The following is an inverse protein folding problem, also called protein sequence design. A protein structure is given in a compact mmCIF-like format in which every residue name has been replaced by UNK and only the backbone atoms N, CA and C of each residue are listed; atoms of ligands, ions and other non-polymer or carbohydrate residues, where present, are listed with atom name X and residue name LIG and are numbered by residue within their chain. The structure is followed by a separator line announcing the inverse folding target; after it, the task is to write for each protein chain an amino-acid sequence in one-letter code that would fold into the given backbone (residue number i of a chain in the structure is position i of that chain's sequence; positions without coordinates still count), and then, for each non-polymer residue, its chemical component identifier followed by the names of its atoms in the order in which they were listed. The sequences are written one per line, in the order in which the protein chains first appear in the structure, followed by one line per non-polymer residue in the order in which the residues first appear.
data_IF_147069324282
#
_entry.id   IF_147069324282
#
_cell.length_a   1.000
_cell.length_b   1.000
_cell.length_c   1.000
_cell.angle_alpha   90.00
_cell.angle_beta   90.00
_cell.angle_gamma   90.00
#
_symmetry.space_group_name_H-M   'P 1'
#
loop_
_entity.id
_entity.type
_entity.pdbx_description
1 polymer ?
#
# COMPACT_ATOMS: atom_id res chain seq x y z
N UNK A 1 8.57 -3.36 21.68
CA UNK A 1 9.15 -2.52 20.73
C UNK A 1 10.90 -2.99 20.97
N UNK A 2 12.11 -2.82 20.22
CA UNK A 2 13.16 -2.74 20.28
C UNK A 2 14.02 -1.22 19.37
N UNK A 3 14.92 -0.61 20.21
CA UNK A 3 15.50 0.36 20.02
C UNK A 3 16.21 0.12 18.64
N UNK A 4 15.70 1.22 17.63
CA UNK A 4 16.60 1.10 16.06
C UNK A 4 17.44 2.05 16.20
N UNK A 5 17.54 3.38 16.50
CA UNK A 5 18.21 4.46 16.33
C UNK A 5 18.09 5.62 17.78
N UNK A 6 18.78 6.13 17.72
CA UNK A 6 18.64 7.06 19.02
C UNK A 6 19.74 8.41 18.54
N UNK A 7 19.48 9.68 18.62
CA UNK A 7 20.06 11.08 18.55
C UNK A 7 19.63 11.91 19.45
N UNK A 8 20.07 13.42 19.91
CA UNK A 8 20.16 13.68 21.12
C UNK A 8 18.69 13.91 21.54
N UNK A 9 17.70 14.13 20.72
CA UNK A 9 16.15 14.57 20.87
C UNK A 9 15.21 13.43 20.56
N UNK A 10 15.84 12.62 19.81
CA UNK A 10 14.65 11.43 19.77
C UNK A 10 15.00 9.79 19.69
N UNK A 11 14.07 8.96 19.89
CA UNK A 11 14.49 7.10 19.72
C UNK A 11 13.58 6.96 18.60
N UNK A 12 13.69 5.89 18.10
CA UNK A 12 13.27 5.42 16.89
C UNK A 12 13.14 4.09 17.31
N UNK A 13 11.79 3.51 18.09
CA UNK A 13 11.78 2.01 17.86
C UNK A 13 10.72 0.80 16.86
N UNK A 14 11.04 0.06 16.73
CA UNK A 14 10.40 -0.91 16.41
C UNK A 14 9.74 -2.25 16.77
N UNK A 15 8.44 -2.52 16.43
CA UNK A 15 8.43 -4.13 16.34
C UNK A 15 8.39 -4.84 15.59
N UNK A 16 9.36 -5.81 15.53
CA UNK A 16 9.74 -7.04 14.83
C UNK A 16 9.15 -8.09 14.05
N UNK A 17 7.75 -7.64 15.10
CA UNK A 17 6.76 -8.99 14.07
C UNK A 17 5.40 -8.26 13.34
N UNK A 18 5.13 -7.05 14.00
CA UNK A 18 4.33 -5.91 13.60
C UNK A 18 4.46 -5.07 12.33
N UNK A 19 6.04 -4.37 12.13
CA UNK A 19 6.85 -3.44 11.54
C UNK A 19 6.54 -2.30 11.88
N UNK A 20 5.51 -2.00 12.85
CA UNK A 20 5.16 -0.73 13.75
C UNK A 20 6.18 -0.20 14.49
N UNK A 21 6.49 1.03 14.04
CA UNK A 21 7.01 2.09 14.76
C UNK A 21 6.73 2.71 15.62
N UNK A 22 7.54 3.20 16.88
CA UNK A 22 7.07 4.54 17.97
C UNK A 22 8.18 5.54 17.89
N UNK A 23 8.08 6.60 17.84
CA UNK A 23 9.67 7.78 17.79
C UNK A 23 8.75 8.56 19.06
N UNK A 24 9.89 8.32 19.94
CA UNK A 24 10.12 8.83 21.75
C UNK A 24 10.84 10.08 21.41
N UNK A 25 10.07 10.99 22.24
CA UNK A 25 10.74 12.42 21.96
C UNK A 25 11.22 12.80 23.57
N UNK A 26 12.79 12.74 23.23
CA UNK A 26 13.11 12.99 24.77
C UNK A 26 12.98 14.58 25.45
N UNK A 27 12.61 15.51 24.67
CA UNK A 27 12.23 17.06 25.28
C UNK A 27 10.95 17.01 26.07
N UNK A 28 9.47 15.96 25.78
CA UNK A 28 9.01 16.25 26.82
C UNK A 28 7.99 14.66 26.93
N UNK A 29 8.74 13.57 26.57
CA UNK A 29 8.83 12.28 27.32
C UNK A 29 7.20 12.00 25.92
N UNK A 30 6.75 12.68 25.27
CA UNK A 30 5.97 11.80 24.14
C UNK A 30 6.11 10.92 23.26
N UNK A 31 5.25 9.82 22.93
CA UNK A 31 5.25 8.69 22.07
C UNK A 31 4.42 8.81 20.78
N UNK A 32 5.17 8.69 19.37
CA UNK A 32 4.07 8.27 18.42
C UNK A 32 4.79 7.59 17.76
N UNK A 33 3.42 6.84 17.48
CA UNK A 33 3.13 5.77 17.06
C UNK A 33 2.81 5.61 15.79
N UNK A 34 3.22 4.56 14.81
CA UNK A 34 2.99 4.69 13.33
C UNK A 34 1.55 3.99 13.12
N UNK A 35 0.86 3.37 14.49
CA UNK A 35 -0.46 2.79 14.44
C UNK A 35 -1.13 3.43 15.58
N UNK A 36 -2.39 3.15 15.68
CA UNK A 36 -3.25 3.60 16.68
C UNK A 36 -3.26 2.25 17.99
N UNK A 37 -2.98 2.22 18.90
CA UNK A 37 -2.62 1.53 19.93
C UNK A 37 -3.49 0.86 20.43
N UNK A 38 -5.24 1.69 20.50
CA UNK A 38 -6.60 0.99 20.92
C UNK A 38 -7.17 0.88 19.54
N UNK A 39 -6.65 0.16 18.56
CA UNK A 39 -7.14 -0.26 17.28
C UNK A 39 -8.37 -0.97 17.71
N UNK A 40 -7.70 -2.31 18.57
CA UNK A 40 -9.15 -3.30 18.96
C UNK A 40 -9.83 -2.98 19.45
N UNK A 41 -10.24 -2.18 20.25
CA UNK A 41 -11.84 -1.41 20.74
C UNK A 41 -12.64 -0.98 19.41
N UNK A 42 -11.80 -0.45 18.43
CA UNK A 42 -12.91 0.27 16.77
C UNK A 42 -13.26 -0.87 16.07
N UNK A 43 -15.00 -0.50 15.59
CA UNK A 43 -15.28 -1.52 14.87
C UNK A 43 -14.95 -1.14 13.65
N UNK A 44 -13.89 -1.22 12.51
CA UNK A 44 -13.48 -1.28 11.78
C UNK A 44 -14.24 -2.41 10.34
N UNK A 45 -14.43 -2.60 9.45
CA UNK A 45 -14.49 -3.39 8.77
C UNK A 45 -14.18 -3.54 7.55
N UNK A 46 -13.51 -4.63 7.16
CA UNK A 46 -12.84 -5.24 5.79
C UNK A 46 -11.03 -4.25 5.54
N UNK A 47 -10.77 -3.74 4.93
CA UNK A 47 -9.43 -2.90 4.37
C UNK A 47 -9.26 -1.78 5.59
N UNK A 48 -10.37 -1.41 5.91
CA UNK A 48 -10.67 0.12 6.56
C UNK A 48 -10.09 -0.53 7.98
N UNK A 49 -10.98 -1.74 8.66
CA UNK A 49 -10.44 -1.77 10.05
C UNK A 49 -8.38 -2.31 9.76
N UNK A 50 -7.93 -3.33 8.47
CA UNK A 50 -6.54 -4.03 8.78
C UNK A 50 -5.98 -2.29 8.54
N UNK A 51 -6.39 -1.41 7.89
CA UNK A 51 -5.70 -0.36 7.62
C UNK A 51 -4.82 0.38 8.77
N UNK A 52 -6.22 0.63 9.90
CA UNK A 52 -5.23 0.65 11.16
C UNK A 52 -4.07 -0.17 11.61
N UNK A 53 -3.58 -1.27 11.30
CA UNK A 53 -2.72 -1.63 11.54
C UNK A 53 -1.19 -1.81 10.62
N UNK A 54 -1.78 -1.20 9.66
CA UNK A 54 -1.09 -0.78 8.37
C UNK A 54 0.04 0.16 8.32
N UNK A 55 1.32 0.11 7.61
CA UNK A 55 1.93 1.57 7.27
C UNK A 55 2.28 2.01 6.09
N UNK A 56 1.51 0.88 4.93
CA UNK A 56 1.82 1.07 3.90
C UNK A 56 0.60 0.56 3.00
N UNK A 57 0.10 1.36 2.42
CA UNK A 57 -1.24 0.53 1.27
C UNK A 57 -0.56 1.52 -0.17
N UNK A 58 -1.28 -0.27 -0.97
CA UNK A 58 -0.75 0.30 -2.27
C UNK A 58 -1.87 -0.31 -3.16
N UNK A 59 -2.53 0.95 -4.02
CA UNK A 59 -3.54 0.49 -5.11
C UNK A 59 -2.88 0.48 -6.56
N UNK A 60 -3.45 -0.43 -7.27
CA UNK A 60 -2.89 -1.09 -8.40
C UNK A 60 -4.01 -1.48 -9.35
N UNK A 61 -3.48 -1.22 -10.75
CA UNK A 61 -4.60 -1.87 -11.84
C UNK A 61 -4.23 -3.68 -12.15
N UNK A 62 -5.19 -3.73 -12.10
CA UNK A 62 -4.78 -5.61 -12.96
C UNK A 62 -4.87 -5.53 -14.19
N UNK A 63 -4.89 -6.35 -15.16
CA UNK A 63 -4.63 -7.06 -16.45
C UNK A 63 -6.03 -6.15 -16.84
N UNK A 64 -6.54 -6.57 -16.68
CA UNK A 64 -8.38 -6.11 -17.21
C UNK A 64 -8.32 -4.18 -16.44
N UNK A 65 -7.23 -3.56 -16.38
CA UNK A 65 -7.83 -2.29 -15.61
C UNK A 65 -8.98 -2.18 -14.91
N UNK A 66 -8.94 -2.81 -13.78
CA UNK A 66 -9.57 -2.87 -12.41
C UNK A 66 -8.80 -2.34 -11.50
N UNK A 67 -9.33 -1.27 -10.54
CA UNK A 67 -8.56 -1.46 -9.70
C UNK A 67 -8.64 -1.83 -8.44
N UNK A 68 -7.90 -1.65 -7.41
CA UNK A 68 -7.56 -2.66 -6.48
C UNK A 68 -6.83 -2.27 -5.31
N UNK A 69 -7.22 -2.10 -4.14
CA UNK A 69 -6.02 -1.75 -2.78
C UNK A 69 -5.70 -2.59 -1.60
N UNK A 70 -4.45 -3.00 -2.15
CA UNK A 70 -3.78 -3.89 -0.57
C UNK A 70 -2.99 -3.19 0.29
N UNK A 71 -2.82 -3.61 1.75
CA UNK A 71 -2.05 -3.19 2.58
C UNK A 71 -0.92 -4.14 3.07
N UNK A 72 0.25 -3.55 3.79
CA UNK A 72 1.14 -4.38 4.21
C UNK A 72 0.07 -5.76 5.76
N UNK A 73 -0.15 -4.95 5.79
CA UNK A 73 -0.71 -5.77 6.90
C UNK A 73 -1.43 -7.07 6.67
N UNK A 74 -2.52 -7.41 5.77
CA UNK A 74 -3.24 -8.36 5.29
C UNK A 74 -2.07 -9.01 4.29
N UNK A 75 -1.49 -8.63 3.68
CA UNK A 75 -0.83 -9.22 2.50
C UNK A 75 0.96 -9.53 2.71
N UNK A 76 1.51 -9.21 3.58
CA UNK A 76 2.65 -9.79 3.78
C UNK A 76 2.80 -9.65 5.74
N UNK A 77 2.32 -8.87 6.40
CA UNK A 77 2.91 -9.05 7.66
C UNK A 77 2.27 -10.49 8.38
N UNK A 78 0.97 -10.26 8.33
CA UNK A 78 0.20 -11.35 8.78
C UNK A 78 0.78 -13.06 8.50
N UNK A 79 1.19 -12.90 6.88
CA UNK A 79 2.35 -14.29 6.46
C UNK A 79 3.43 -14.43 6.76
N UNK A 80 4.15 -13.18 6.73
CA UNK A 80 5.56 -13.37 7.73
C UNK A 80 6.79 -13.21 6.38
N UNK A 81 5.71 -12.47 5.59
CA UNK A 81 6.75 -12.25 3.62
C UNK A 81 6.94 -11.00 3.99
N UNK A 82 8.13 -10.73 5.12
CA UNK A 82 8.71 -9.21 4.70
C UNK A 82 10.25 -9.88 5.56
N UNK A 83 10.75 -8.84 5.02
CA UNK A 83 12.59 -9.12 5.96
C UNK A 83 12.89 -7.61 6.06
N UNK A 84 13.83 -7.32 7.16
CA UNK A 84 14.16 -6.56 7.84
C UNK A 84 15.49 -6.25 7.96
N UNK A 85 16.28 -5.17 7.46
CA UNK A 85 17.56 -4.65 7.04
C UNK A 85 17.41 -3.72 8.18
N UNK A 86 18.74 -3.55 8.84
CA UNK A 86 19.18 -2.16 9.63
C UNK A 86 20.54 -1.74 8.79
N UNK A 87 19.70 -0.03 8.83
CA UNK A 87 20.44 1.11 7.90
C UNK A 87 21.29 2.05 8.44
N UNK A 88 22.04 2.75 7.88
CA UNK A 88 22.19 3.77 8.90
C UNK A 88 21.22 5.05 9.37
N UNK A 89 21.46 4.88 11.25
CA UNK A 89 20.23 5.50 11.64
C UNK A 89 18.76 5.24 11.55
N UNK A 90 18.81 3.96 11.04
CA UNK A 90 17.32 3.80 11.00
C UNK A 90 17.27 1.99 10.97
N UNK A 91 15.92 1.75 10.64
CA UNK A 91 15.55 0.94 9.61
C UNK A 91 14.94 0.32 8.47
N UNK A 92 15.25 -0.11 7.91
CA UNK A 92 14.66 -0.79 5.98
C UNK A 92 13.62 -2.16 6.24
N UNK A 93 12.31 -2.26 5.86
CA UNK A 93 11.18 -3.22 5.83
C UNK A 93 11.27 -3.46 4.24
N UNK A 94 11.32 -4.90 3.93
CA UNK A 94 11.02 -5.07 2.52
C UNK A 94 9.61 -5.53 2.50
N UNK A 95 8.71 -5.38 2.37
CA UNK A 95 7.50 -5.66 2.16
C UNK A 95 7.02 -7.09 1.20
N UNK A 96 7.08 -8.11 0.78
CA UNK A 96 6.60 -9.05 -0.56
C UNK A 96 4.98 -8.97 -0.18
N UNK A 97 3.40 -8.21 -0.70
CA UNK A 97 2.43 -8.18 -0.62
C UNK A 97 2.07 -9.09 -1.75
N UNK A 98 1.69 -10.39 -1.43
CA UNK A 98 1.45 -11.56 -2.19
C UNK A 98 -0.03 -12.27 -1.40
N UNK A 99 -0.13 -12.83 -2.58
CA UNK A 99 -1.58 -13.61 -1.89
C UNK A 99 -0.66 -15.08 -1.02
N UNK A 100 -1.39 -15.65 -0.32
CA UNK A 100 -0.68 -16.72 1.05
C UNK A 100 -0.69 -17.69 -0.31
N UNK A 101 -1.25 -18.06 -1.37
CA UNK A 101 -1.39 -19.19 -1.93
C UNK A 101 -0.50 -19.12 -3.24
N UNK A 102 0.46 -17.80 -3.28
CA UNK A 102 1.81 -17.77 -4.30
C UNK A 102 2.65 -18.09 -4.25
N UNK A 103 2.97 -18.68 -2.80
CA UNK A 103 3.79 -19.28 -2.69
C UNK A 103 3.82 -20.79 -2.72
N UNK A 104 4.70 -21.41 -3.93
CA UNK A 104 5.21 -22.23 -4.30
C UNK A 104 3.99 -23.48 -4.62
N UNK A 105 3.04 -23.06 -5.02
CA UNK A 105 2.43 -24.24 -5.51
C UNK A 105 2.77 -24.98 -6.98
N UNK A 106 2.93 -26.03 -6.72
CA UNK A 106 3.39 -26.67 -7.72
C UNK A 106 2.38 -27.23 -8.98
N UNK A 107 1.31 -26.67 -8.82
CA UNK A 107 -0.42 -27.44 -9.67
C UNK A 107 0.23 -26.19 -10.94
N UNK A 108 0.03 -26.93 -12.16
CA UNK A 108 0.82 -25.90 -13.33
C UNK A 108 -0.88 -25.76 -13.72
N UNK A 109 -1.33 -24.49 -14.19
CA UNK A 109 -2.25 -23.74 -14.97
C UNK A 109 -2.47 -24.39 -16.39
N UNK A 110 -1.17 -24.55 -17.11
CA UNK A 110 -1.10 -25.97 -18.14
C UNK A 110 -0.69 -27.08 -17.97
N UNK A 111 -0.79 -27.99 -18.13
CA UNK A 111 -0.45 -29.57 -17.94
C UNK A 111 -0.75 -30.02 -19.44
N UNK A 112 0.37 -30.93 -19.68
CA UNK A 112 0.30 -32.28 -21.20
C UNK A 112 -0.37 -33.12 -20.47
N UNK A 113 -1.01 -34.05 -21.60
CA UNK A 113 -1.36 -35.12 -21.21
C UNK A 113 -0.31 -36.11 -20.41
N UNK A 114 1.09 -36.19 -20.04
CA UNK A 114 1.93 -36.75 -19.56
C UNK A 114 2.06 -36.60 -18.80
N UNK A 115 2.15 -35.10 -18.66
CA UNK A 115 1.71 -34.56 -16.75
C UNK A 115 0.85 -35.01 -16.32
N UNK A 116 -0.36 -34.40 -16.19
CA UNK A 116 -1.87 -35.31 -15.80
C UNK A 116 -1.73 -36.75 -15.40
N UNK A 117 -1.31 -37.50 -16.86
CA UNK A 117 -1.15 -38.95 -16.22
C UNK A 117 -0.48 -39.45 -15.59
N UNK A 118 0.67 -38.93 -15.28
CA UNK A 118 1.60 -38.86 -14.17
C UNK A 118 0.98 -38.58 -12.97
N UNK A 119 0.47 -37.37 -12.56
CA UNK A 119 -0.04 -37.65 -11.38
C UNK A 119 -1.37 -38.39 -11.14
N UNK A 120 -2.01 -38.70 -12.01
CA UNK A 120 -3.20 -39.14 -12.21
C UNK A 120 -3.09 -40.59 -11.32
N UNK A 121 -2.17 -41.27 -12.26
CA UNK A 121 -1.44 -42.76 -12.11
C UNK A 121 -0.88 -43.45 -10.96
N UNK A 122 -0.42 -42.19 -10.14
CA UNK A 122 0.39 -42.57 -8.53
C UNK A 122 -0.86 -41.79 -7.43
N UNK A 123 -1.47 -41.60 -7.84
CA UNK A 123 -2.67 -40.94 -7.13
C UNK A 123 -3.71 -42.03 -6.88
N UNK A 124 -4.36 -42.21 -5.64
CA UNK A 124 -5.37 -43.11 -5.28
C UNK A 124 -7.09 -42.61 -6.48
N UNK A 125 -8.06 -42.98 -6.65
CA UNK A 125 -9.37 -43.37 -7.53
C UNK A 125 -9.68 -42.17 -7.43
N UNK A 126 -9.71 -41.68 -6.33
CA UNK A 126 -10.80 -40.22 -5.50
C UNK A 126 -9.49 -39.43 -6.14
N UNK A 127 -8.65 -39.29 -5.88
CA UNK A 127 -7.49 -38.12 -5.84
C UNK A 127 -7.18 -37.94 -7.75
N UNK A 128 -7.04 -38.88 -7.95
CA UNK A 128 -7.18 -39.00 -9.66
C UNK A 128 -8.28 -38.72 -10.25
N UNK A 129 -9.58 -38.79 -9.55
CA UNK A 129 -10.90 -38.02 -10.37
C UNK A 129 -10.82 -36.85 -10.10
N UNK A 130 -10.97 -36.08 -9.02
CA UNK A 130 -10.42 -35.14 -7.93
C UNK A 130 -9.35 -34.12 -9.23
N UNK A 131 -8.23 -34.47 -9.48
CA UNK A 131 -7.61 -33.96 -10.45
C UNK A 131 -8.17 -33.33 -11.84
N UNK A 132 -8.15 -34.91 -12.57
CA UNK A 132 -9.40 -34.91 -13.58
C UNK A 132 -10.24 -33.79 -13.79
N UNK A 133 -11.15 -33.49 -12.63
CA UNK A 133 -12.61 -33.00 -12.70
C UNK A 133 -12.36 -31.60 -12.66
N UNK A 134 -10.86 -31.29 -12.12
CA UNK A 134 -10.16 -29.68 -12.20
C UNK A 134 -9.57 -28.97 -13.58
N UNK A 135 -9.21 -30.30 -14.59
CA UNK A 135 -8.53 -29.31 -15.75
C UNK A 135 -9.77 -29.79 -16.90
N UNK A 136 -9.56 -29.14 -17.74
CA UNK A 136 -10.36 -29.25 -18.96
C UNK A 136 -9.47 -28.79 -20.39
N UNK A 137 -9.45 -29.90 -21.11
CA UNK A 137 -8.81 -29.83 -22.40
C UNK A 137 -9.01 -28.57 -23.24
N UNK A 138 -8.20 -27.92 -23.80
CA UNK A 138 -8.02 -26.96 -24.96
C UNK A 138 -7.19 -26.93 -25.91
N UNK A 139 -7.27 -26.91 -26.91
CA UNK A 139 -6.10 -27.12 -27.63
C UNK A 139 -4.88 -27.79 -27.76
N UNK A 140 -5.09 -28.94 -27.03
CA UNK A 140 -4.53 -30.08 -26.75
C UNK A 140 -3.45 -30.13 -25.14
N UNK A 141 -4.36 -28.79 -24.85
CA UNK A 141 -2.88 -29.06 -23.35
C UNK A 141 -4.37 -28.99 -22.17
N UNK A 142 -4.24 -29.50 -21.29
CA UNK A 142 -5.08 -29.38 -20.21
C UNK A 142 -4.81 -28.17 -19.34
N UNK A 143 -6.38 -27.36 -19.15
CA UNK A 143 -6.44 -26.07 -18.57
C UNK A 143 -7.10 -26.09 -17.30
N UNK A 144 -6.19 -25.10 -16.14
CA UNK A 144 -6.82 -25.55 -15.06
C UNK A 144 -7.86 -24.44 -15.18
N UNK A 145 -9.44 -25.24 -14.58
CA UNK A 145 -11.12 -24.47 -14.16
C UNK A 145 -10.79 -22.92 -13.53
N UNK A 146 -10.89 -21.96 -13.86
CA UNK A 146 -11.12 -20.78 -13.03
C UNK A 146 -11.72 -20.55 -11.66
N UNK A 147 -12.92 -21.96 -11.56
CA UNK A 147 -13.25 -22.16 -10.18
C UNK A 147 -12.36 -22.89 -9.10
N UNK A 148 -11.37 -23.63 -9.66
CA UNK A 148 -10.18 -23.89 -9.14
C UNK A 148 -9.19 -23.04 -8.47
N UNK A 149 -8.85 -22.31 -9.69
CA UNK A 149 -7.84 -21.08 -9.52
C UNK A 149 -8.18 -20.11 -8.66
N UNK A 150 -9.83 -19.82 -8.47
CA UNK A 150 -10.09 -19.18 -7.21
C UNK A 150 -10.60 -19.94 -5.76
N UNK A 151 -10.30 -20.95 -5.97
CA UNK A 151 -10.57 -21.90 -4.72
C UNK A 151 -9.43 -22.02 -3.40
N UNK A 152 -9.01 -21.62 -2.87
CA UNK A 152 -8.21 -21.87 -1.95
C UNK A 152 -7.95 -23.14 -1.32
N UNK A 153 -8.80 -23.73 -0.66
CA UNK A 153 -8.75 -24.80 -0.17
C UNK A 153 -8.76 -25.96 -1.38
N UNK A 154 -8.94 -25.65 -2.50
CA UNK A 154 -9.01 -26.51 -3.44
C UNK A 154 -7.80 -26.50 -4.45
N UNK A 155 -7.21 -25.55 -4.04
CA UNK A 155 -5.68 -25.79 -4.65
C UNK A 155 -4.38 -26.13 -3.91
N UNK A 156 -4.97 -26.09 -2.60
CA UNK A 156 -4.54 -26.80 -1.35
C UNK A 156 -4.17 -27.61 -1.47
N UNK A 157 -5.54 -28.79 -1.34
CA UNK A 157 -5.69 -30.46 -1.93
C UNK A 157 -5.10 -30.34 -2.86
N UNK A 158 -5.25 -29.62 -4.25
CA UNK A 158 -4.57 -30.16 -5.48
C UNK A 158 -3.29 -30.29 -5.17
N UNK A 159 -2.52 -28.97 -4.57
CA UNK A 159 -1.07 -29.48 -4.15
C UNK A 159 -0.70 -30.22 -3.48
N UNK A 160 -1.03 -30.68 -2.52
CA UNK A 160 -1.02 -32.20 -1.73
C UNK A 160 -1.10 -33.26 -2.38
N UNK A 161 -1.95 -33.30 -3.81
CA UNK A 161 -2.26 -34.24 -4.47
C UNK A 161 -0.83 -34.73 -5.54
N UNK A 162 -0.48 -33.36 -6.16
CA UNK A 162 0.88 -33.13 -6.66
C UNK A 162 1.69 -33.62 -6.27
N UNK A 163 2.22 -32.97 -5.51
CA UNK A 163 3.42 -33.72 -4.25
C UNK A 163 3.27 -34.71 -3.91
N UNK A 164 2.62 -35.48 -3.33
CA UNK A 164 2.40 -36.95 -3.08
C UNK A 164 2.44 -37.78 -4.42
N UNK A 165 1.85 -37.54 -5.87
CA UNK A 165 2.51 -37.87 -6.69
C UNK A 165 3.67 -37.80 -7.14
N UNK A 166 4.84 -37.27 -6.57
CA UNK A 166 6.02 -36.92 -6.90
C UNK A 166 6.14 -36.03 -8.07
N UNK A 167 4.99 -35.19 -8.27
CA UNK A 167 5.30 -34.01 -9.62
C UNK A 167 6.03 -32.97 -9.03
N UNK A 168 7.13 -32.60 -9.77
CA UNK A 168 8.23 -32.04 -9.36
C UNK A 168 8.15 -30.27 -9.84
N UNK A 169 9.00 -28.95 -9.19
CA UNK A 169 9.61 -28.07 -9.69
C UNK A 169 9.96 -28.35 -11.50
N UNK A 170 10.53 -29.49 -11.69
CA UNK A 170 10.71 -29.42 -13.06
C UNK A 170 9.84 -29.72 -14.28
N UNK A 171 8.60 -30.38 -13.55
CA UNK A 171 7.78 -31.04 -14.28
C UNK A 171 6.75 -29.81 -14.42
N UNK A 172 6.85 -29.13 -13.25
CA UNK A 172 6.40 -28.01 -13.39
C UNK A 172 6.68 -27.03 -15.23
N UNK A 173 7.81 -26.58 -14.66
CA UNK A 173 8.26 -26.01 -15.43
C UNK A 173 8.34 -26.48 -17.04
N UNK A 174 8.25 -27.77 -16.83
CA UNK A 174 8.61 -28.00 -18.24
C UNK A 174 6.94 -28.04 -18.93
N UNK A 175 5.83 -28.35 -18.04
CA UNK A 175 4.04 -28.09 -18.83
C UNK A 175 3.36 -27.06 -19.35
N UNK A 176 4.81 -25.93 -17.80
CA UNK A 176 4.03 -24.23 -18.19
C UNK A 176 5.02 -23.58 -19.14
N UNK A 177 5.73 -24.32 -20.24
CA UNK A 177 6.78 -23.89 -21.21
C UNK A 177 6.15 -23.64 -21.86
N UNK A 178 6.10 -22.21 -22.32
CA UNK A 178 5.44 -21.77 -23.91
C UNK A 178 3.94 -21.41 -23.54
N UNK A 179 3.74 -21.30 -22.00
CA UNK A 179 2.23 -20.58 -21.42
C UNK A 179 2.49 -19.57 -20.73
N UNK A 180 1.92 -18.37 -21.00
CA UNK A 180 2.01 -17.16 -19.72
C UNK A 180 1.39 -17.49 -18.67
N UNK A 181 2.57 -17.68 -17.70
CA UNK A 181 2.24 -18.16 -16.37
C UNK A 181 0.74 -16.62 -16.05
N UNK A 182 -0.70 -17.11 -15.74
CA UNK A 182 -1.59 -16.41 -14.64
C UNK A 182 -0.10 -16.00 -13.77
N UNK A 183 0.31 -14.96 -13.55
CA UNK A 183 1.51 -14.96 -12.73
C UNK A 183 0.31 -14.56 -11.42
N UNK A 184 0.46 -15.11 -10.12
CA UNK A 184 -0.34 -14.53 -8.82
C UNK A 184 0.32 -13.29 -8.66
N UNK A 185 -0.03 -12.44 -7.95
CA UNK A 185 -0.05 -10.84 -7.62
C UNK A 185 0.95 -11.17 -6.73
N UNK A 186 1.96 -10.71 -7.22
CA UNK A 186 3.16 -10.27 -6.03
C UNK A 186 4.22 -9.36 -6.19
N UNK A 187 4.14 -7.85 -5.07
CA UNK A 187 4.78 -6.58 -5.35
C UNK A 187 5.82 -6.60 -3.91
N UNK A 188 6.68 -6.75 -4.51
CA UNK A 188 7.90 -6.55 -3.22
C UNK A 188 8.23 -4.95 -3.31
N UNK A 189 8.08 -4.20 -1.87
CA UNK A 189 8.10 -2.98 -1.80
C UNK A 189 8.87 -2.48 -0.64
N UNK A 190 9.78 -1.58 -0.84
CA UNK A 190 10.82 -1.64 0.81
C UNK A 190 10.37 0.05 1.01
N UNK A 191 10.56 0.10 2.59
CA UNK A 191 10.02 1.21 3.66
C UNK A 191 10.49 1.31 4.27
N UNK A 192 12.08 2.60 4.11
CA UNK A 192 12.83 2.96 4.78
C UNK A 192 12.14 4.15 6.51
N UNK A 193 13.05 3.54 7.62
CA UNK A 193 12.68 4.58 8.03
C UNK A 193 13.89 4.98 9.30
N UNK A 194 14.17 6.15 9.14
CA UNK A 194 15.59 6.99 9.59
C UNK A 194 15.36 8.13 10.58
N UNK A 195 15.81 8.26 11.93
CA UNK A 195 15.94 9.74 12.67
C UNK A 195 17.07 10.24 11.74
N UNK A 196 16.50 12.00 11.66
CA UNK A 196 17.06 12.61 11.54
C UNK A 196 17.43 13.46 12.59
N UNK A 197 18.36 14.95 12.04
CA UNK A 197 18.74 15.88 12.92
C UNK A 197 17.23 16.77 13.60
N UNK A 198 16.10 16.28 12.20
CA UNK A 198 15.23 17.45 12.28
C UNK A 198 13.97 16.57 12.53
N UNK A 199 13.81 14.98 12.54
CA UNK A 199 12.83 14.19 12.96
C UNK A 199 12.53 13.09 12.61
N UNK A 200 11.74 12.23 11.85
CA UNK A 200 11.87 10.93 11.26
C UNK A 200 11.47 11.26 9.82
N UNK A 201 12.38 10.59 9.07
CA UNK A 201 11.81 10.37 7.43
C UNK A 201 11.47 9.19 7.52
N UNK A 202 10.88 9.24 6.90
CA UNK A 202 9.98 7.59 5.94
C UNK A 202 10.10 7.36 4.46
N UNK A 203 10.85 6.84 3.74
CA UNK A 203 10.94 6.44 2.50
C UNK A 203 10.84 5.11 1.68
N UNK A 204 9.95 5.41 0.57
CA UNK A 204 9.86 3.86 -0.09
C UNK A 204 10.77 4.33 -1.38
N UNK A 205 11.77 3.31 -1.57
CA UNK A 205 12.55 3.52 -2.74
C UNK A 205 12.12 2.95 -3.74
N UNK A 206 11.18 3.83 -4.62
CA UNK A 206 10.70 3.45 -5.79
C UNK A 206 11.70 2.23 -7.17
N UNK A 207 13.19 2.50 -7.13
CA UNK A 207 13.76 1.79 -7.76
C UNK A 207 13.99 -0.10 -7.33
N UNK A 208 13.37 -0.09 -6.18
CA UNK A 208 13.76 -1.30 -5.43
C UNK A 208 12.16 -2.35 -5.54
N UNK A 209 11.52 -1.51 -6.11
CA UNK A 209 10.17 -1.84 -6.35
C UNK A 209 9.76 -2.91 -6.88
N UNK A 210 9.56 -4.31 -7.26
CA UNK A 210 9.64 -5.15 -7.91
C UNK A 210 7.63 -5.55 -8.20
N UNK A 211 7.14 -5.52 -9.74
CA UNK A 211 5.77 -5.95 -9.92
C UNK A 211 5.53 -7.27 -10.84
N UNK A 212 4.88 -8.26 -10.09
CA UNK A 212 4.84 -9.60 -10.44
C UNK A 212 3.53 -9.65 -11.58
N UNK A 213 2.90 -10.28 -11.50
CA UNK A 213 1.36 -11.01 -11.78
C UNK A 213 0.58 -10.07 -12.71
N UNK A 214 0.68 -9.45 -13.70
CA UNK A 214 0.29 -8.36 -14.25
C UNK A 214 -0.07 -7.32 -13.65
N UNK A 215 0.68 -7.13 -12.60
CA UNK A 215 -0.24 -5.40 -11.89
C UNK A 215 0.61 -4.78 -11.90
N UNK A 216 -0.17 -3.31 -11.76
CA UNK A 216 0.65 -2.02 -11.90
C UNK A 216 0.52 -1.01 -10.70
N UNK A 217 1.16 -0.92 -10.24
CA UNK A 217 0.78 -0.02 -9.04
C UNK A 217 0.84 1.64 -9.39
N UNK A 218 -0.22 1.87 -9.46
CA UNK A 218 -0.89 3.12 -9.21
C UNK A 218 -0.37 4.19 -8.54
N UNK A 219 -0.51 3.83 -6.61
CA UNK A 219 -0.51 4.80 -5.93
C UNK A 219 -0.11 4.19 -4.94
N UNK A 220 0.43 4.54 -3.71
CA UNK A 220 1.28 4.52 -2.66
C UNK A 220 0.75 4.87 -1.56
N UNK A 221 0.35 4.58 -0.76
CA UNK A 221 0.03 5.47 0.68
C UNK A 221 0.83 4.67 1.65
N UNK A 222 1.50 6.13 2.54
CA UNK A 222 2.99 6.29 3.48
C UNK A 222 2.07 6.48 4.83
N UNK A 223 2.56 5.78 5.29
CA UNK A 223 1.98 6.10 7.15
C UNK A 223 0.48 6.68 7.48
N UNK A 224 -0.43 5.75 6.98
CA UNK A 224 -1.31 6.47 6.89
C UNK A 224 -2.23 7.05 8.44
N UNK A 225 -1.54 6.23 9.37
CA UNK A 225 -1.68 6.98 11.00
C UNK A 225 -1.45 7.05 12.15
N UNK A 226 0.11 7.49 11.19
CA UNK A 226 1.37 8.00 11.60
C UNK A 226 0.79 9.22 12.89
N UNK A 227 0.86 8.95 13.89
CA UNK A 227 0.62 10.55 15.17
C UNK A 227 -1.36 10.46 15.11
N UNK A 228 -1.90 9.25 14.28
CA UNK A 228 -3.55 9.46 14.41
C UNK A 228 -3.90 10.63 15.45
N UNK A 229 -4.65 10.89 15.89
CA UNK A 229 -5.78 11.44 16.98
C UNK A 229 -7.03 10.81 17.33
N UNK A 230 -7.42 10.21 18.17
CA UNK A 230 -8.36 9.77 19.16
C UNK A 230 -9.35 10.56 18.70
N UNK A 231 -10.77 10.11 18.72
CA UNK A 231 -11.94 10.40 18.78
C UNK A 231 -12.44 11.38 19.92
N UNK A 232 -11.35 11.67 21.15
CA UNK A 232 -11.35 12.25 22.03
C UNK A 232 -10.50 13.42 22.10
N UNK A 233 -9.10 13.69 21.36
CA UNK A 233 -8.27 14.45 21.21
C UNK A 233 -8.89 15.92 21.03
N UNK A 234 -8.46 16.65 21.28
CA UNK A 234 -8.59 18.35 21.30
C UNK A 234 -7.95 18.84 20.09
N UNK A 235 -7.93 19.49 18.73
CA UNK A 235 -7.16 20.39 17.72
C UNK A 235 -7.91 20.47 16.51
N UNK A 236 -6.66 20.15 15.92
CA UNK A 236 -7.00 20.01 14.09
C UNK A 236 -5.95 19.44 13.42
N UNK A 237 -6.24 19.35 12.20
CA UNK A 237 -5.35 18.91 10.81
C UNK A 237 -5.02 19.75 10.16
N UNK A 238 -3.93 20.25 9.90
CA UNK A 238 -3.45 21.09 9.05
C UNK A 238 -3.46 20.53 7.58
N UNK A 239 -3.98 21.03 6.60
CA UNK A 239 -3.86 21.03 4.84
C UNK A 239 -3.29 22.08 4.07
N UNK A 240 -2.82 21.72 3.14
CA UNK A 240 -2.40 22.83 2.46
C UNK A 240 -3.30 23.54 1.77
N UNK A 241 -4.43 23.92 1.92
CA UNK A 241 -5.13 23.97 0.78
C UNK A 241 -5.20 25.68 0.78
N UNK A 242 -4.64 26.16 -0.37
CA UNK A 242 -4.92 27.45 -0.65
C UNK A 242 -3.68 28.02 0.24
N UNK A 243 -3.82 28.75 1.18
CA UNK A 243 -2.70 29.52 1.78
C UNK A 243 -2.37 28.56 3.21
N UNK A 244 -3.24 27.22 3.23
CA UNK A 244 -3.60 26.20 4.23
C UNK A 244 -4.73 26.60 5.09
N UNK A 245 -5.23 25.35 4.89
CA UNK A 245 -6.81 25.38 6.12
C UNK A 245 -6.49 24.56 7.94
N UNK A 246 -7.40 24.78 8.25
CA UNK A 246 -7.61 23.69 9.29
C UNK A 246 -8.74 22.81 9.40
N UNK A 247 -8.65 21.90 9.73
CA UNK A 247 -9.86 20.79 10.02
C UNK A 247 -9.75 20.71 11.40
N UNK A 248 -10.94 21.12 11.99
CA UNK A 248 -11.20 20.20 13.57
C UNK A 248 -11.25 19.11 13.86
N UNK A 249 -10.76 18.84 14.74
CA UNK A 249 -11.17 17.28 14.91
C UNK A 249 -12.08 16.91 15.88
N UNK A 250 -12.80 15.77 15.45
CA UNK A 250 -14.22 15.39 15.92
C UNK A 250 -15.22 16.43 15.79
N UNK A 251 -15.46 16.76 14.65
CA UNK A 251 -15.84 18.32 14.10
C UNK A 251 -17.51 17.62 13.82
N UNK A 252 -17.68 16.35 13.85
CA UNK A 252 -18.66 15.51 13.21
C UNK A 252 -19.09 15.79 11.97
N UNK A 253 -18.36 16.73 11.33
CA UNK A 253 -18.82 16.76 9.87
C UNK A 253 -18.38 15.44 8.91
N UNK A 254 -19.87 15.17 8.02
CA UNK A 254 -19.71 14.08 7.85
C UNK A 254 -19.30 14.27 5.93
N UNK A 255 -19.00 15.55 5.47
CA UNK A 255 -18.08 15.94 4.40
C UNK A 255 -17.27 14.81 4.22
N UNK A 256 -17.14 14.39 2.38
CA UNK A 256 -15.87 13.92 1.95
C UNK A 256 -14.99 14.34 2.73
N UNK A 257 -13.81 13.18 2.91
CA UNK A 257 -12.74 13.59 3.26
C UNK A 257 -11.66 14.45 2.46
N UNK A 258 -10.84 14.88 2.87
CA UNK A 258 -9.93 15.70 2.25
C UNK A 258 -9.11 15.25 1.53
N UNK A 259 -8.82 15.24 -0.05
CA UNK A 259 -8.05 14.60 -0.87
C UNK A 259 -7.50 15.38 -2.20
N UNK A 260 -6.44 16.24 -1.43
CA UNK A 260 -5.98 17.51 -2.66
C UNK A 260 -4.54 16.99 -3.60
N UNK A 261 -4.49 16.76 -4.51
CA UNK A 261 -2.94 16.80 -5.34
C UNK A 261 -1.91 17.96 -4.88
N UNK A 262 -0.78 17.89 -4.71
CA UNK A 262 0.06 18.96 -4.29
C UNK A 262 0.46 19.21 -5.93
N UNK A 263 0.57 20.82 -5.72
CA UNK A 263 0.61 21.90 -6.89
C UNK A 263 -0.81 21.56 -7.75
N UNK A 264 -0.99 22.48 -8.73
CA UNK A 264 -1.93 22.38 -9.55
C UNK A 264 -1.30 21.39 -11.05
N UNK A 265 -2.51 21.34 -11.70
CA UNK A 265 -2.21 21.33 -13.21
C UNK A 265 -2.15 22.28 -13.78
N UNK A 266 -0.62 21.77 -14.73
CA UNK A 266 -0.03 23.74 -15.35
C UNK A 266 -1.27 23.50 -16.43
N UNK A 267 -1.82 24.76 -16.39
CA UNK A 267 -2.96 25.14 -17.47
C UNK A 267 -1.92 25.19 -18.69
N UNK A 268 -1.04 25.50 -18.80
CA UNK A 268 -0.27 25.63 -20.29
C UNK A 268 0.00 23.80 -21.16
N UNK A 269 0.10 23.02 -20.04
CA UNK A 269 0.21 21.61 -20.54
C UNK A 269 -0.90 21.11 -21.34
N UNK A 270 -1.92 21.82 -20.98
CA UNK A 270 -3.18 21.29 -21.40
C UNK A 270 -4.35 22.15 -22.24
N UNK A 271 -3.88 21.73 -23.55
CA UNK A 271 -4.56 22.45 -24.54
C UNK A 271 -6.28 22.44 -24.33
N UNK A 272 -6.64 23.23 -24.24
CA UNK A 272 -8.03 24.04 -23.96
C UNK A 272 -9.34 23.29 -22.90
N UNK A 273 -8.65 23.08 -21.87
CA UNK A 273 -9.37 22.56 -20.71
C UNK A 273 -9.72 23.97 -19.74
N UNK A 274 -11.14 24.23 -20.18
CA UNK A 274 -11.37 25.65 -18.94
C UNK A 274 -11.50 25.05 -17.73
N UNK A 275 -9.98 25.11 -16.85
CA UNK A 275 -10.14 24.58 -15.71
C UNK A 275 -10.65 25.65 -14.66
N UNK A 276 -11.85 24.66 -14.25
CA UNK A 276 -12.90 26.44 -13.21
C UNK A 276 -11.11 26.66 -11.73
N UNK A 277 -10.93 27.58 -11.42
CA UNK A 277 -10.28 28.24 -10.50
C UNK A 277 -10.80 27.58 -8.96
N UNK A 278 -10.21 26.43 -9.04
CA UNK A 278 -10.62 25.69 -7.40
C UNK A 278 -9.39 26.01 -6.36
N UNK A 279 -9.21 26.35 -5.55
CA UNK A 279 -8.23 26.35 -4.09
C UNK A 279 -7.41 24.76 -4.58
N UNK A 280 -5.88 24.98 -4.44
CA UNK A 280 -5.34 23.56 -4.75
C UNK A 280 -4.30 23.71 -3.50
N UNK A 281 -3.78 22.66 -3.70
CA UNK A 281 -2.41 22.48 -2.75
C UNK A 281 -1.70 23.08 -3.29
N UNK A 282 -0.67 23.98 -2.39
CA UNK A 282 0.21 24.71 -3.18
C UNK A 282 1.94 24.83 -2.39
N UNK A 283 1.41 23.67 -1.07
CA UNK A 283 2.80 23.46 -0.52
C UNK A 283 2.96 21.61 0.08
N UNK A 284 3.48 21.49 -0.05
CA UNK A 284 4.31 19.30 0.40
C UNK A 284 4.13 19.57 1.80
N UNK A 285 3.17 20.07 2.67
CA UNK A 285 2.89 19.75 3.76
C UNK A 285 1.42 19.44 4.33
N UNK A 286 1.28 18.72 5.31
CA UNK A 286 0.27 18.56 6.33
C UNK A 286 0.71 18.48 8.19
N UNK A 287 -0.06 18.59 9.03
CA UNK A 287 0.21 18.29 9.99
C UNK A 287 -1.43 17.81 10.76
N UNK A 288 -1.07 17.59 12.03
CA UNK A 288 -1.70 17.46 13.32
C UNK A 288 -1.49 17.72 15.10
N UNK A 289 -2.35 18.43 14.93
CA UNK A 289 -1.92 18.93 16.25
C UNK A 289 -3.52 18.45 17.09
N UNK A 290 -2.85 17.37 18.20
CA UNK A 290 -3.79 17.22 19.27
C UNK A 290 -2.76 17.32 20.85
N UNK A 291 -4.31 17.64 21.32
CA UNK A 291 -4.02 18.15 22.71
C UNK A 291 -2.77 19.16 23.07
N UNK A 292 -1.58 18.40 23.67
CA UNK A 292 -0.26 19.48 23.69
C UNK A 292 0.83 19.13 23.16
N UNK A 293 0.60 18.30 21.80
CA UNK A 293 1.62 17.87 20.84
C UNK A 293 0.88 18.43 19.44
N UNK A 294 1.92 18.05 18.21
CA UNK A 294 1.84 18.25 17.21
C UNK A 294 2.68 17.76 16.25
N UNK A 295 2.57 17.08 15.46
CA UNK A 295 3.51 16.74 14.22
C UNK A 295 3.54 17.30 13.10
N UNK A 296 4.20 17.87 12.51
CA UNK A 296 4.54 18.81 11.47
C UNK A 296 5.29 17.83 10.15
N UNK A 297 4.77 17.34 9.11
CA UNK A 297 4.83 16.39 8.02
C UNK A 297 5.54 17.29 6.74
N UNK A 298 6.03 16.93 5.99
CA UNK A 298 6.93 17.85 4.84
C UNK A 298 6.72 16.76 3.54
N UNK A 299 6.50 16.44 2.40
CA UNK A 299 6.71 15.93 1.68
C UNK A 299 8.17 16.16 0.79
N UNK A 300 9.41 15.27 0.99
CA UNK A 300 10.38 15.77 0.81
C UNK A 300 11.05 15.12 -0.69
N UNK A 301 10.48 14.09 -1.38
CA UNK A 301 10.69 13.51 -2.51
C UNK A 301 9.77 13.03 -3.05
N UNK A 302 8.82 13.10 -4.22
CA UNK A 302 7.79 13.14 -4.77
C UNK A 302 6.84 13.96 -4.87
N UNK A 303 6.96 15.08 -4.20
CA UNK A 303 5.94 15.81 -4.20
C UNK A 303 5.16 16.42 -5.04
N UNK A 304 5.36 16.27 -6.32
CA UNK A 304 5.20 16.26 -7.80
C UNK A 304 3.97 15.55 -8.03
N UNK A 305 3.94 14.20 -7.79
CA UNK A 305 3.15 13.22 -7.93
C UNK A 305 1.96 13.02 -6.13
N UNK A 306 2.06 13.56 -5.48
CA UNK A 306 1.62 13.23 -4.28
C UNK A 306 0.18 14.24 -4.14
N UNK A 307 0.04 14.01 -3.54
CA UNK A 307 -1.76 13.98 -2.67
C UNK A 307 -1.67 14.11 -1.28
N UNK A 308 -2.42 15.36 -1.37
CA UNK A 308 -2.17 15.52 0.64
C UNK A 308 -3.83 14.67 1.16
N UNK A 309 -4.16 14.28 2.16
CA UNK A 309 -5.10 13.23 2.59
C UNK A 309 -5.28 13.49 3.79
N UNK A 310 -6.84 14.15 4.39
CA UNK A 310 -7.06 13.97 5.80
C UNK A 310 -8.48 13.26 5.73
N UNK A 311 -9.02 12.70 6.83
CA UNK A 311 -10.24 13.10 7.54
C UNK A 311 -10.35 13.05 9.23
N UNK A 312 -11.72 13.07 9.72
CA UNK A 312 -12.42 13.00 10.99
C UNK A 312 -12.86 11.55 11.67
N UNK A 313 -12.67 11.70 12.39
CA UNK A 313 -13.10 10.51 13.27
C UNK A 313 -14.42 10.51 13.14
N UNK A 314 -15.04 9.51 12.89
CA UNK A 314 -16.85 9.00 13.37
C UNK A 314 -17.15 8.73 11.93
N UNK A 315 -16.32 8.66 10.55
CA UNK A 315 -16.60 8.60 9.45
C UNK A 315 -16.14 6.44 9.03
N UNK A 316 -15.07 6.16 9.09
CA UNK A 316 -14.81 5.15 8.74
C UNK A 316 -13.77 4.37 10.15
N UNK A 317 -13.65 5.13 10.91
CA UNK A 317 -13.31 4.93 12.07
C UNK A 317 -12.97 6.06 12.77
N UNK A 318 -12.50 6.01 14.25
CA UNK A 318 -12.61 6.81 15.21
C UNK A 318 -11.24 7.30 15.27
N UNK A 319 -10.58 7.55 14.20
CA UNK A 319 -9.81 8.25 14.83
C UNK A 319 -9.33 9.64 13.32
N UNK A 320 -8.35 10.66 13.92
CA UNK A 320 -8.39 12.03 12.82
C UNK A 320 -6.77 11.93 12.42
N UNK A 321 -6.95 11.57 11.18
CA UNK A 321 -5.59 11.40 10.42
C UNK A 321 -5.38 12.20 9.31
N UNK A 322 -4.08 12.31 8.99
CA UNK A 322 -3.74 12.76 7.62
C UNK A 322 -2.09 12.06 7.50
N UNK A 323 -2.18 12.33 6.28
CA UNK A 323 -1.20 11.54 5.61
C UNK A 323 -0.99 11.67 3.96
N UNK A 324 0.18 11.27 3.47
CA UNK A 324 0.70 11.49 1.58
C UNK A 324 0.49 10.53 1.53
N UNK A 325 -0.07 10.32 0.30
CA UNK A 325 -0.14 9.47 -0.90
C UNK A 325 0.63 9.68 -2.45
N UNK A 326 0.85 8.65 -3.12
CA UNK A 326 1.98 9.35 -4.25
C UNK A 326 1.36 8.74 -5.37
N UNK A 327 1.05 9.22 -6.76
CA UNK A 327 0.38 8.42 -7.64
C UNK A 327 1.74 8.07 -8.51
N UNK A 328 2.18 7.18 -8.43
CA UNK A 328 3.79 6.32 -9.45
C UNK A 328 3.68 5.89 -10.93
N UNK A 329 1.85 5.96 -10.59
CA UNK A 329 1.47 5.70 -12.63
C UNK A 329 0.60 6.40 -13.13
N UNK A 330 0.50 6.75 -14.17
CA UNK A 330 -0.76 7.59 -14.71
C UNK A 330 -0.99 6.34 -15.25
N UNK A 331 -2.69 6.75 -15.73
CA UNK A 331 -3.51 5.94 -16.18
C UNK A 331 -4.23 7.02 -17.34
N UNK A 332 -3.91 6.68 -18.50
CA UNK A 332 -4.87 7.90 -19.38
C UNK A 332 -6.46 6.89 -19.95
N UNK A 333 -7.03 7.50 -20.36
CA UNK A 333 -8.16 6.89 -20.89
C UNK A 333 -8.38 7.58 -22.82
N UNK A 334 -7.60 6.41 -23.70
CA UNK A 334 -7.86 6.51 -25.20
C UNK A 334 -8.98 7.08 -25.39
N UNK A 335 -9.78 7.90 -25.50
CA UNK A 335 -10.90 8.06 -26.59
C UNK A 335 -10.54 7.47 -28.37
N UNK A 336 -10.94 6.70 -28.54
CA UNK A 336 -11.03 5.99 -30.05
C UNK A 336 -11.47 6.63 -31.13
N UNK A 337 -13.05 7.07 -30.68
CA UNK A 337 -13.92 8.22 -31.28
C UNK A 337 -14.16 9.03 -30.96
N UNK A 338 -13.56 10.42 -30.90
CA UNK A 338 -13.90 11.45 -29.93
C UNK A 338 -15.27 11.65 -29.16
N UNK A 339 -16.06 11.12 -28.43
CA UNK A 339 -16.85 11.00 -27.29
C UNK A 339 -16.52 10.46 -26.04
N UNK A 340 -16.26 11.97 -25.60
CA UNK A 340 -15.83 11.65 -23.84
C UNK A 340 -16.79 10.81 -23.18
N UNK A 341 -16.13 10.00 -22.37
CA UNK A 341 -17.43 9.39 -21.67
C UNK A 341 -18.16 8.05 -22.30
N UNK A 342 -17.51 7.75 -23.15
CA UNK A 342 -18.29 6.93 -24.47
C UNK A 342 -17.39 5.50 -23.72
N UNK A 343 -18.16 4.47 -23.72
CA UNK A 343 -17.68 2.83 -23.02
C UNK A 343 -16.88 2.19 -24.59
N UNK A 344 -16.67 3.10 -25.17
CA UNK A 344 -15.27 2.43 -26.37
C UNK A 344 -13.57 3.12 -25.48
N UNK A 345 -13.81 3.77 -24.78
CA UNK A 345 -12.34 4.21 -24.22
C UNK A 345 -11.56 3.43 -23.22
N UNK A 346 -10.35 3.34 -24.03
CA UNK A 346 -9.80 2.13 -23.54
C UNK A 346 -8.47 2.57 -22.33
N UNK A 347 -8.60 2.15 -21.59
CA UNK A 347 -7.80 2.37 -20.54
C UNK A 347 -6.20 1.99 -21.01
N UNK A 348 -5.50 3.25 -21.18
CA UNK A 348 -4.03 2.84 -20.95
C UNK A 348 -2.96 3.09 -20.10
N UNK A 349 -2.49 2.34 -19.27
CA UNK A 349 -1.41 1.91 -18.55
C UNK A 349 -0.14 2.73 -18.29
N UNK A 350 0.86 3.60 -18.02
CA UNK A 350 1.96 3.18 -18.33
C UNK A 350 2.49 2.10 -17.80
N UNK A 351 3.72 1.97 -18.81
CA UNK A 351 4.48 0.10 -17.84
C UNK A 351 5.51 0.74 -17.16
N UNK A 352 5.83 1.60 -17.10
CA UNK A 352 7.21 2.24 -16.06
C UNK A 352 6.78 2.89 -14.85
N UNK A 353 7.02 2.61 -13.68
CA UNK A 353 6.57 3.41 -12.61
C UNK A 353 7.59 4.82 -12.52
N UNK A 354 7.05 5.62 -12.28
CA UNK A 354 8.01 6.96 -12.00
C UNK A 354 9.03 6.90 -10.85
N UNK A 355 10.18 7.20 -11.36
CA UNK A 355 11.86 6.89 -10.68
C UNK A 355 12.42 7.35 -9.92
N UNK A 356 11.39 8.49 -9.24
CA UNK A 356 11.49 9.11 -8.18
C UNK A 356 11.58 8.31 -6.38
N UNK A 357 12.21 8.65 -5.72
CA UNK A 357 12.03 8.06 -4.14
C UNK A 357 10.87 8.74 -3.27
N UNK A 358 10.03 8.26 -2.65
CA UNK A 358 9.02 9.30 -1.96
C UNK A 358 9.41 8.92 -1.01
N UNK A 359 9.47 10.57 -0.33
CA UNK A 359 9.76 10.54 1.41
C UNK A 359 8.93 11.74 1.63
N UNK A 360 8.79 11.27 3.03
CA UNK A 360 8.02 12.45 4.22
C UNK A 360 8.96 12.57 5.32
N UNK A 361 9.06 13.82 5.59
CA UNK A 361 9.46 14.04 7.08
C UNK A 361 9.21 14.67 7.92
N UNK A 362 8.99 14.16 9.48
CA UNK A 362 7.82 14.19 10.22
C UNK A 362 8.73 14.70 11.56
N UNK A 363 8.40 16.06 11.47
CA UNK A 363 9.39 17.18 12.88
C UNK A 363 7.82 16.88 14.25
N UNK A 364 8.28 17.00 15.27
CA UNK A 364 7.73 16.27 16.33
C UNK A 364 7.90 17.98 17.20
N UNK A 365 6.51 18.80 17.53
CA UNK A 365 6.43 19.69 17.74
C UNK A 365 5.61 19.80 19.51
N UNK A 366 6.20 20.33 20.67
CA UNK A 366 5.72 20.11 22.23
C UNK A 366 5.00 21.93 22.29
N UNK A 367 4.17 21.85 23.37
CA UNK A 367 4.17 23.11 24.21
C UNK A 367 3.93 24.24 22.84
N UNK A 368 4.68 25.22 23.42
CA UNK A 368 4.15 26.33 22.59
C UNK A 368 4.14 26.17 21.23
N UNK A 369 4.92 25.52 20.73
CA UNK A 369 5.35 25.04 19.23
C UNK A 369 4.33 23.73 18.88
N UNK A 370 3.16 23.33 19.51
CA UNK A 370 2.54 22.75 18.64
C UNK A 370 1.50 23.40 18.48
N UNK A 371 1.62 23.97 17.62
CA UNK A 371 0.62 25.09 17.17
C UNK A 371 0.84 25.51 15.66
N UNK A 372 -0.31 25.50 14.98
CA UNK A 372 -0.02 26.15 13.40
C UNK A 372 1.26 26.67 13.04
N UNK A 373 1.24 28.26 14.17
CA UNK A 373 2.32 28.60 13.99
C UNK A 373 3.82 28.40 14.27
N UNK A 374 3.79 27.11 14.65
CA UNK A 374 5.18 26.61 14.83
C UNK A 374 5.22 25.46 14.08
N UNK A 375 4.42 25.01 13.34
CA UNK A 375 4.72 24.14 11.96
C UNK A 375 5.28 25.12 11.00
N UNK A 376 4.56 26.29 10.90
CA UNK A 376 4.86 27.52 10.07
C UNK A 376 6.54 27.77 10.08
N UNK A 377 7.05 27.99 11.59
CA UNK A 377 8.37 28.01 12.09
C UNK A 377 9.36 27.05 10.99
N UNK A 378 8.78 25.88 11.59
CA UNK A 378 9.69 24.37 11.12
C UNK A 378 9.34 24.43 9.83
N UNK A 379 8.75 24.79 8.95
CA UNK A 379 8.77 24.54 7.78
C UNK A 379 9.88 25.46 6.81
N UNK A 380 10.11 27.10 7.67
CA UNK A 380 11.66 27.48 6.92
C UNK A 380 12.52 27.19 7.40
#
# INVERSE_FOLDING_TARGET
MVLVSENDNLKLYTNLETTEIAVYNKNDGSITYSNPQDRDTHTGTGINASNLSSTLAVTYYNKAGNVATINNYDMSIKNGQFETESIKDGIRYIYTLADEDSIASIVPYYISEDGLNKVMEKSSDYDARTVKGKYKLENGTYVLNDSAKKSKVGMEKLNKIFEKAGYTEEDYAKDMEGHEEDESLSITIPLEYRLTDKGLEATVKVADIEEHGNVYISQIDVLQFFGAASNKAQGYILVPDGSGALINLNSGNQATAYNQAIYDIDPVAQNYVVIEETECARLPIFGIKADDNAIFARITAGDAIASVNADVAGKLNNYNYAYASFNVREKELLNMFGVQGSKSDIPVVEKSLYKIDLSVSYSFLTKDDASYSGMARTYR
#
